data_IF_243919968183
#
_entry.id   IF_243919968183
#
_cell.length_a   1.000
_cell.length_b   1.000
_cell.length_c   1.000
_cell.angle_alpha   90.00
_cell.angle_beta   90.00
_cell.angle_gamma   90.00
#
_symmetry.space_group_name_H-M   'P 1'
#
loop_
_entity.id
_entity.type
_entity.pdbx_description
1 polymer ?
#
# COMPACT_ATOMS: atom_id res chain seq x y z
N UNK A 1 2.16 29.36 -10.13
CA UNK A 1 2.29 27.60 -9.79
C UNK A 1 3.62 27.30 -9.06
N UNK A 2 4.08 26.39 -7.88
CA UNK A 2 4.61 26.20 -7.33
C UNK A 2 5.45 25.37 -8.51
N UNK A 3 6.79 25.03 -8.15
CA UNK A 3 7.27 23.70 -9.18
C UNK A 3 6.98 22.54 -8.52
N UNK A 4 6.94 21.42 -8.87
CA UNK A 4 6.48 19.97 -9.02
C UNK A 4 7.85 19.81 -8.51
N UNK A 5 7.57 19.04 -7.26
CA UNK A 5 9.19 18.35 -6.61
C UNK A 5 9.36 17.10 -7.95
N UNK A 6 10.36 16.84 -8.19
CA UNK A 6 10.67 15.49 -8.75
C UNK A 6 9.93 14.51 -8.71
N UNK A 7 10.03 13.99 -7.13
CA UNK A 7 8.83 12.58 -6.86
C UNK A 7 7.50 12.47 -6.98
N UNK A 8 6.99 13.72 -7.44
CA UNK A 8 5.64 14.04 -7.75
C UNK A 8 5.51 13.52 -9.44
N UNK A 9 6.69 13.85 -10.19
CA UNK A 9 6.74 13.65 -11.53
C UNK A 9 7.10 12.14 -11.88
N UNK A 10 6.96 11.73 -13.53
CA UNK A 10 7.62 10.82 -13.93
C UNK A 10 9.38 10.71 -13.72
N UNK A 11 9.80 9.87 -12.97
CA UNK A 11 11.39 9.75 -13.38
C UNK A 11 11.79 9.26 -14.80
N UNK A 12 12.88 9.90 -14.90
CA UNK A 12 13.14 9.59 -16.29
C UNK A 12 13.84 8.40 -16.11
N UNK A 13 13.72 7.16 -16.82
CA UNK A 13 14.12 6.04 -17.15
C UNK A 13 15.60 5.77 -17.32
N UNK A 14 16.62 5.23 -15.83
CA UNK A 14 17.62 5.04 -16.26
C UNK A 14 18.60 4.13 -17.61
N UNK A 15 17.78 3.29 -17.75
CA UNK A 15 18.08 2.70 -19.05
C UNK A 15 16.71 2.06 -19.74
N UNK A 16 16.91 1.67 -21.00
CA UNK A 16 15.67 1.09 -21.86
C UNK A 16 14.75 -0.39 -21.23
N UNK A 17 15.30 -0.66 -20.04
CA UNK A 17 14.80 -1.98 -19.44
C UNK A 17 13.05 -2.15 -19.68
N UNK A 18 12.43 -2.95 -20.45
CA UNK A 18 10.91 -2.98 -20.26
C UNK A 18 9.93 -2.94 -19.31
N UNK A 19 11.33 -3.11 -18.55
CA UNK A 19 9.99 -3.60 -16.82
C UNK A 19 10.77 -2.15 -16.20
N UNK A 20 10.96 -0.69 -16.49
CA UNK A 20 11.14 0.12 -15.59
C UNK A 20 9.70 0.13 -15.22
N UNK A 21 9.51 0.46 -14.00
CA UNK A 21 8.22 0.68 -13.15
C UNK A 21 8.37 2.01 -12.30
N UNK A 22 6.51 2.12 -12.45
CA UNK A 22 6.59 3.54 -11.45
C UNK A 22 5.10 3.12 -11.09
N UNK A 23 4.76 3.34 -9.52
CA UNK A 23 3.71 3.28 -8.91
C UNK A 23 3.41 4.19 -8.06
N UNK A 24 2.15 4.65 -7.89
CA UNK A 24 1.59 5.56 -7.07
C UNK A 24 0.24 5.05 -6.49
N UNK A 25 0.67 4.09 -5.21
CA UNK A 25 -0.48 3.89 -4.01
C UNK A 25 -0.95 4.41 -3.10
N UNK A 26 -1.91 4.68 -3.16
CA UNK A 26 -2.69 5.08 -2.26
C UNK A 26 -3.90 4.54 -1.06
N UNK A 27 -3.45 4.30 -0.09
CA UNK A 27 -4.55 3.25 0.26
C UNK A 27 -5.41 4.22 1.68
N UNK A 28 -6.38 3.85 1.85
CA UNK A 28 -7.23 4.32 3.24
C UNK A 28 -7.83 3.16 4.10
N UNK A 29 -8.50 3.52 4.80
CA UNK A 29 -8.96 2.72 6.11
C UNK A 29 -10.36 3.39 6.68
N UNK A 30 -11.49 2.97 6.64
CA UNK A 30 -12.72 3.27 7.03
C UNK A 30 -13.30 2.34 8.23
N UNK A 31 -12.89 2.38 9.09
CA UNK A 31 -13.49 1.86 10.51
C UNK A 31 -14.58 1.16 10.79
N UNK A 32 -15.14 2.73 10.76
CA UNK A 32 -16.41 2.58 11.12
C UNK A 32 -17.24 1.73 9.84
N UNK A 33 -16.65 1.15 8.74
CA UNK A 33 -17.57 0.20 7.71
C UNK A 33 -16.72 -0.80 7.76
N UNK A 34 -15.13 -1.17 8.77
CA UNK A 34 -14.79 -1.96 8.61
C UNK A 34 -14.28 -2.37 7.06
N UNK A 35 -14.23 -1.02 6.21
CA UNK A 35 -13.67 -0.97 5.10
C UNK A 35 -12.46 -0.61 4.40
N UNK A 36 -11.68 -1.35 3.89
CA UNK A 36 -10.17 -0.66 2.96
C UNK A 36 -10.55 -0.61 1.46
N UNK A 37 -9.49 0.64 0.82
CA UNK A 37 -9.82 0.91 -0.20
C UNK A 37 -8.42 1.48 -0.79
N UNK A 38 -8.16 1.35 -2.33
CA UNK A 38 -7.07 1.14 -2.95
C UNK A 38 -7.05 1.74 -4.32
N UNK A 39 -6.32 2.67 -4.70
CA UNK A 39 -6.13 3.45 -5.69
C UNK A 39 -4.90 2.85 -6.03
N UNK A 40 -4.32 2.29 -7.17
CA UNK A 40 -3.01 1.83 -7.15
C UNK A 40 -2.75 1.73 -9.26
N UNK A 41 -2.32 2.86 -9.51
CA UNK A 41 -1.65 3.05 -10.84
C UNK A 41 -0.24 2.54 -10.76
N UNK A 42 -0.23 1.93 -12.12
CA UNK A 42 1.14 1.23 -12.01
C UNK A 42 1.49 1.02 -13.55
N UNK A 43 2.87 1.91 -13.54
CA UNK A 43 3.09 2.30 -15.37
C UNK A 43 4.19 1.30 -15.72
N UNK A 44 4.98 1.36 -17.12
CA UNK A 44 5.78 1.14 -17.67
C UNK A 44 6.13 2.42 -18.75
N UNK A 45 6.92 3.30 -18.33
CA UNK A 45 7.06 4.06 -19.42
C UNK A 45 7.71 3.76 -20.11
N UNK A 46 9.00 2.93 -19.97
CA UNK A 46 9.47 2.10 -21.68
C UNK A 46 8.63 1.53 -22.47
N UNK A 47 7.13 1.07 -22.00
CA UNK A 47 6.39 0.31 -22.64
C UNK A 47 5.37 1.10 -23.61
N UNK A 48 5.39 2.50 -22.62
CA UNK A 48 4.04 3.33 -23.07
C UNK A 48 2.91 2.76 -22.31
N UNK A 49 3.15 2.14 -21.59
CA UNK A 49 1.44 1.80 -20.95
C UNK A 49 1.77 2.21 -19.23
N UNK A 50 0.25 2.04 -18.97
CA UNK A 50 -0.32 2.33 -17.22
C UNK A 50 -0.92 0.68 -17.03
N UNK A 51 -1.74 0.55 -15.94
CA UNK A 51 -2.41 -0.58 -15.35
C UNK A 51 -2.76 -0.25 -14.23
N UNK A 52 -4.04 -1.47 -13.73
CA UNK A 52 -4.34 -0.83 -13.14
C UNK A 52 -6.01 -0.27 -12.10
N UNK A 53 -6.63 0.39 -10.96
CA UNK A 53 -7.58 1.21 -10.62
C UNK A 53 -7.98 1.19 -9.34
N UNK A 54 -8.70 0.63 -9.30
CA UNK A 54 -9.33 0.46 -7.46
C UNK A 54 -9.74 -1.02 -7.09
N UNK A 55 -9.87 -0.88 -5.94
CA UNK A 55 -10.40 -2.01 -4.96
C UNK A 55 -10.99 -1.51 -3.87
N UNK A 56 -12.01 -1.82 -3.74
CA UNK A 56 -12.84 -1.59 -2.57
C UNK A 56 -13.11 -2.99 -1.68
N UNK A 57 -13.05 -3.17 -0.48
CA UNK A 57 -12.91 -4.28 0.59
C UNK A 57 -13.65 -3.78 1.86
N UNK A 58 -14.59 -4.67 1.91
CA UNK A 58 -15.04 -4.68 3.82
C UNK A 58 -15.13 -6.85 3.65
N UNK A 59 -15.27 -6.91 5.57
CA UNK A 59 -15.75 -8.51 5.27
C UNK A 59 -16.72 -9.07 4.46
N UNK A 60 -17.52 -8.65 3.82
CA UNK A 60 -18.51 -9.23 3.09
C UNK A 60 -17.96 -10.20 1.86
N UNK A 61 -16.83 -10.14 1.14
CA UNK A 61 -15.58 -11.13 0.80
C UNK A 61 -14.56 -10.71 0.57
N UNK A 62 -13.87 -11.95 0.47
CA UNK A 62 -12.18 -12.07 -0.07
C UNK A 62 -11.45 -12.33 -0.59
N UNK A 63 -12.15 -12.32 -2.03
CA UNK A 63 -11.33 -12.70 -3.41
C UNK A 63 -11.90 -11.28 -4.52
N UNK A 64 -11.42 -10.84 -5.65
CA UNK A 64 -11.27 -10.16 -6.32
C UNK A 64 -12.71 -9.97 -7.20
N UNK A 65 -13.30 -11.23 -6.90
CA UNK A 65 -14.77 -11.66 -7.71
C UNK A 65 -15.75 -11.52 -6.62
N UNK A 66 -15.67 -11.24 -5.41
CA UNK A 66 -16.25 -10.99 -4.61
C UNK A 66 -16.70 -9.76 -3.26
N UNK A 67 -15.39 -8.92 -3.36
CA UNK A 67 -15.19 -8.01 -2.47
C UNK A 67 -15.98 -6.75 -3.43
N UNK A 68 -16.50 -5.84 -2.91
CA UNK A 68 -17.30 -4.76 -2.54
C UNK A 68 -16.79 -3.82 -4.36
N UNK A 69 -16.00 -4.10 -4.67
CA UNK A 69 -15.55 -3.31 -5.80
C UNK A 69 -14.16 -3.67 -6.54
N UNK A 70 -14.04 -4.04 -7.78
CA UNK A 70 -12.75 -4.14 -8.51
C UNK A 70 -12.62 -3.95 -9.55
N UNK A 71 -11.79 -3.22 -10.08
CA UNK A 71 -11.52 -2.39 -11.37
C UNK A 71 -10.01 -2.59 -11.19
N UNK A 72 -9.31 -3.34 -12.21
CA UNK A 72 -7.88 -2.97 -12.68
C UNK A 72 -7.88 -3.26 -13.90
N UNK A 73 -7.75 -2.30 -14.94
CA UNK A 73 -7.49 -2.12 -16.51
C UNK A 73 -5.66 -2.63 -16.66
N UNK A 74 -5.37 -3.10 -17.78
CA UNK A 74 -3.93 -3.43 -18.13
C UNK A 74 -4.02 -2.59 -19.65
N UNK A 75 -2.38 -2.97 -19.63
CA UNK A 75 -1.96 -1.85 -20.71
C UNK A 75 -2.56 -0.75 -21.71
N UNK A 76 -3.01 0.13 -20.63
CA UNK A 76 -3.77 1.29 -21.23
C UNK A 76 -2.81 2.22 -21.82
N UNK A 77 -2.61 3.10 -22.69
CA UNK A 77 -1.71 4.27 -22.99
C UNK A 77 -1.16 5.08 -21.83
N UNK A 78 -0.40 5.38 -21.91
CA UNK A 78 -0.20 6.49 -20.79
C UNK A 78 0.00 7.47 -21.51
N UNK A 79 -0.73 8.56 -21.12
CA UNK A 79 -1.31 9.95 -21.67
C UNK A 79 -0.13 10.88 -21.88
N UNK A 80 0.23 11.42 -23.35
CA UNK A 80 1.71 11.53 -23.44
C UNK A 80 1.88 12.84 -23.23
N UNK A 81 1.20 13.97 -22.86
CA UNK A 81 0.64 15.49 -22.84
C UNK A 81 0.66 15.46 -21.34
N UNK A 82 0.98 14.37 -20.29
CA UNK A 82 0.37 14.23 -19.16
C UNK A 82 1.36 13.87 -18.13
N UNK A 83 1.58 14.50 -17.16
CA UNK A 83 2.80 13.56 -15.91
C UNK A 83 1.98 13.73 -14.57
N UNK A 84 2.75 13.01 -13.65
CA UNK A 84 1.78 12.51 -12.61
C UNK A 84 1.74 13.48 -11.69
N UNK A 85 1.99 14.97 -11.58
CA UNK A 85 1.48 15.59 -10.63
C UNK A 85 -0.06 15.80 -11.15
N UNK A 86 -0.25 16.08 -12.60
CA UNK A 86 -1.88 16.20 -13.07
C UNK A 86 -1.82 14.72 -13.83
N UNK A 87 -2.50 13.94 -13.82
CA UNK A 87 -2.55 12.91 -14.67
C UNK A 87 -4.39 11.78 -14.72
N UNK A 88 -4.59 12.04 -15.63
CA UNK A 88 -6.47 11.13 -15.84
C UNK A 88 -5.66 9.87 -16.75
N UNK A 89 -6.44 8.99 -16.44
CA UNK A 89 -6.02 7.62 -16.89
C UNK A 89 -7.50 7.39 -17.45
N UNK A 90 -7.42 6.39 -18.77
CA UNK A 90 -8.50 6.02 -18.99
C UNK A 90 -9.14 4.60 -17.77
N UNK A 91 -8.70 4.30 -17.01
CA UNK A 91 -9.39 3.45 -15.92
C UNK A 91 -10.11 4.09 -14.84
N UNK A 92 -9.97 5.38 -15.54
CA UNK A 92 -11.15 6.13 -14.05
C UNK A 92 -10.26 7.02 -13.28
N UNK A 93 -9.10 6.80 -12.93
CA UNK A 93 -8.03 7.45 -12.05
C UNK A 93 -8.07 8.61 -12.67
N UNK A 94 -8.05 9.97 -11.81
CA UNK A 94 -7.20 11.33 -12.15
C UNK A 94 -7.15 11.70 -10.60
N UNK A 95 -5.34 11.54 -10.68
CA UNK A 95 -4.41 12.08 -9.57
C UNK A 95 -3.99 13.66 -10.00
N UNK A 96 -4.14 14.45 -8.98
CA UNK A 96 -3.39 15.51 -8.77
C UNK A 96 -3.06 16.24 -7.25
N UNK A 97 -1.20 16.46 -7.65
CA UNK A 97 -0.78 17.11 -6.84
C UNK A 97 -0.47 18.33 -6.58
N UNK A 98 -1.72 19.10 -5.52
CA UNK A 98 -1.96 20.08 -4.70
C UNK A 98 -0.78 20.81 -4.32
N UNK A 99 0.00 20.20 -3.12
CA UNK A 99 0.89 20.76 -2.76
C UNK A 99 2.61 19.67 -2.80
N UNK A 100 3.39 20.19 -2.87
CA UNK A 100 4.44 19.06 -3.48
C UNK A 100 4.83 18.44 -2.25
N UNK A 101 4.94 16.63 -2.51
CA UNK A 101 5.05 15.54 -1.32
C UNK A 101 3.77 15.73 -0.22
N UNK A 102 3.27 16.58 -0.20
CA UNK A 102 2.25 16.72 0.86
C UNK A 102 0.79 16.71 0.72
N UNK A 103 -0.01 17.05 -0.26
CA UNK A 103 -1.29 17.22 -0.90
C UNK A 103 -1.32 16.88 -1.76
N UNK A 104 -2.53 16.15 -2.07
CA UNK A 104 -2.57 15.40 -3.51
C UNK A 104 -4.28 15.10 -3.42
N UNK A 105 -5.36 15.76 -4.53
CA UNK A 105 -6.67 15.20 -5.08
C UNK A 105 -6.68 14.06 -5.77
N UNK A 106 -7.63 12.76 -5.32
CA UNK A 106 -7.32 11.91 -6.14
C UNK A 106 -8.86 11.89 -6.43
N UNK A 107 -9.63 11.05 -7.29
CA UNK A 107 -11.01 11.34 -8.16
C UNK A 107 -10.51 9.73 -8.60
N UNK A 108 -11.39 8.79 -8.68
CA UNK A 108 -11.49 7.81 -9.27
C UNK A 108 -13.52 7.31 -9.67
N UNK A 109 -13.52 7.11 -10.95
CA UNK A 109 -14.93 7.24 -11.50
C UNK A 109 -15.23 6.21 -12.56
N UNK A 110 -15.75 5.01 -11.86
CA UNK A 110 -15.89 3.61 -12.54
C UNK A 110 -15.95 3.52 -14.30
N UNK A 111 -15.30 3.28 -15.31
CA UNK A 111 -15.48 3.84 -16.57
C UNK A 111 -16.24 3.09 -17.07
N UNK A 112 -16.87 1.98 -16.53
CA UNK A 112 -17.49 1.28 -17.28
C UNK A 112 -19.45 1.41 -16.99
N UNK A 113 -19.48 1.21 -16.00
CA UNK A 113 -21.21 1.17 -14.68
C UNK A 113 -21.44 2.75 -14.11
N UNK A 114 -20.37 3.41 -13.55
CA UNK A 114 -20.14 4.99 -12.71
C UNK A 114 -21.08 4.01 -10.87
N UNK A 115 -20.42 2.48 -10.98
CA UNK A 115 -20.77 1.96 -9.87
C UNK A 115 -20.48 2.75 -8.40
N UNK A 116 -18.99 2.75 -8.76
CA UNK A 116 -18.32 3.79 -7.92
C UNK A 116 -17.71 4.96 -8.20
N UNK A 117 -17.77 6.25 -6.92
CA UNK A 117 -16.95 7.23 -7.40
C UNK A 117 -16.11 7.76 -6.05
N UNK A 118 -15.05 8.12 -6.51
CA UNK A 118 -14.07 8.31 -4.92
C UNK A 118 -13.79 9.78 -5.20
N UNK A 119 -14.35 10.47 -4.35
CA UNK A 119 -13.89 11.87 -4.81
C UNK A 119 -12.57 12.36 -2.79
N UNK A 120 -11.29 12.01 -2.73
CA UNK A 120 -11.18 12.24 -1.97
C UNK A 120 -9.56 13.40 -1.97
N UNK A 121 -9.35 14.03 -0.71
CA UNK A 121 -7.79 14.34 -0.69
C UNK A 121 -6.77 13.65 0.16
N UNK A 122 -6.16 13.66 -0.04
CA UNK A 122 -4.76 13.17 1.14
C UNK A 122 -4.08 14.19 1.21
N UNK A 123 -3.79 14.37 2.47
CA UNK A 123 -2.40 15.20 2.96
C UNK A 123 -1.92 14.23 4.24
N UNK A 124 -0.55 14.46 3.82
CA UNK A 124 0.48 13.54 4.29
C UNK A 124 0.82 14.10 5.82
N UNK A 125 0.97 13.45 7.02
CA UNK A 125 1.18 14.04 8.43
C UNK A 125 2.47 14.17 8.74
N UNK A 126 3.52 13.81 7.66
CA UNK A 126 5.12 13.98 7.99
C UNK A 126 5.53 14.07 6.71
N UNK A 127 7.09 14.26 6.61
CA UNK A 127 7.63 14.06 5.39
C UNK A 127 7.52 12.60 4.77
N UNK A 128 7.94 12.55 3.43
CA UNK A 128 8.01 11.20 3.05
C UNK A 128 9.13 10.81 3.63
N UNK A 129 8.91 8.92 4.14
CA UNK A 129 9.88 8.00 4.56
C UNK A 129 10.79 7.54 3.41
N UNK A 130 11.83 7.43 2.95
CA UNK A 130 12.61 7.31 1.73
C UNK A 130 13.11 5.78 1.76
N UNK A 131 13.03 4.49 1.01
CA UNK A 131 14.06 3.59 1.20
C UNK A 131 14.84 3.80 -0.37
N UNK A 132 16.11 4.28 -0.38
CA UNK A 132 17.38 4.27 -1.51
C UNK A 132 16.98 5.64 -1.80
N UNK A 133 17.00 5.26 -3.75
CA UNK A 133 16.46 6.40 -4.17
C UNK A 133 15.19 6.01 -5.23
N UNK A 134 14.36 5.29 -4.77
CA UNK A 134 13.53 4.51 -5.87
C UNK A 134 12.27 4.00 -4.88
N UNK A 135 12.13 4.65 -3.81
CA UNK A 135 10.65 4.51 -2.74
C UNK A 135 10.38 5.58 -2.05
N UNK A 136 9.48 5.72 -1.64
CA UNK A 136 8.99 6.71 -0.65
C UNK A 136 7.84 5.82 0.19
N UNK A 137 7.64 5.84 1.54
CA UNK A 137 6.06 6.21 2.02
C UNK A 137 5.69 7.37 2.63
N UNK A 138 4.54 7.36 2.80
CA UNK A 138 4.13 8.45 4.14
C UNK A 138 2.77 7.67 4.04
N UNK A 139 2.70 8.51 5.91
CA UNK A 139 1.11 8.27 6.46
C UNK A 139 0.61 9.47 6.31
N UNK A 140 -0.97 9.40 5.72
CA UNK A 140 -1.85 10.88 5.48
C UNK A 140 -2.93 10.48 5.50
N UNK A 141 -3.98 11.41 5.51
CA UNK A 141 -5.47 11.77 6.26
C UNK A 141 -5.90 11.66 5.06
N UNK A 142 -6.79 10.99 5.14
CA UNK A 142 -7.96 11.03 3.69
C UNK A 142 -9.30 11.73 4.40
N UNK A 143 -10.06 12.93 3.36
CA UNK A 143 -11.09 13.50 3.04
C UNK A 143 -11.79 13.42 2.26
N UNK A 144 -13.01 13.50 1.83
CA UNK A 144 -14.13 13.84 0.94
C UNK A 144 -15.34 12.80 0.89
N UNK A 145 -15.33 12.36 0.11
CA UNK A 145 -16.75 11.48 -0.33
C UNK A 145 -16.24 9.75 -1.13
N UNK A 146 -17.23 8.67 -0.86
CA UNK A 146 -16.52 8.04 -1.66
C UNK A 146 -18.78 7.74 -2.36
N UNK A 147 -18.68 6.75 -3.02
CA UNK A 147 -20.14 6.61 -3.53
C UNK A 147 -19.99 4.90 -4.18
N UNK A 148 -20.55 4.21 -3.22
CA UNK A 148 -21.15 2.88 -3.94
C UNK A 148 -22.35 2.46 -4.86
N UNK A 149 -22.72 2.43 -5.19
CA UNK A 149 -23.79 1.98 -6.08
C UNK A 149 -24.93 3.16 -5.47
N UNK A 150 -25.49 3.46 -5.04
CA UNK A 150 -26.69 4.37 -4.56
C UNK A 150 -26.44 5.03 -2.46
N UNK A 151 -24.91 3.90 -2.25
CA UNK A 151 -24.46 4.68 -0.47
C UNK A 151 -23.25 5.37 -0.97
N UNK A 152 -23.91 6.69 -0.55
CA UNK A 152 -22.61 8.13 -0.70
C UNK A 152 -22.62 7.74 1.03
N UNK A 153 -21.17 8.34 1.33
CA UNK A 153 -20.48 8.25 2.52
C UNK A 153 -19.50 9.44 2.98
N UNK A 154 -19.44 10.24 3.74
CA UNK A 154 -18.07 11.24 4.08
C UNK A 154 -16.79 10.46 4.58
N UNK A 155 -15.69 10.67 4.34
CA UNK A 155 -15.00 9.70 4.76
C UNK A 155 -13.67 10.76 5.42
N UNK A 156 -13.50 10.72 6.30
CA UNK A 156 -12.04 11.68 7.27
C UNK A 156 -11.66 10.08 8.29
N UNK A 157 -10.43 9.20 7.49
CA UNK A 157 -9.82 8.64 7.26
C UNK A 157 -8.03 8.49 7.44
N UNK A 158 -7.47 7.63 7.71
CA UNK A 158 -6.06 7.54 7.75
C UNK A 158 -5.72 6.52 6.82
N UNK A 159 -4.50 6.63 6.15
CA UNK A 159 -4.00 6.04 5.34
C UNK A 159 -2.46 5.98 4.60
N UNK A 160 -1.85 5.09 3.70
CA UNK A 160 -1.08 5.49 3.25
C UNK A 160 -0.52 6.12 1.91
N UNK A 161 0.27 6.46 1.54
CA UNK A 161 0.92 6.89 -0.22
C UNK A 161 2.34 6.11 0.26
N UNK A 162 2.46 5.53 -0.63
CA UNK A 162 3.18 4.86 -1.47
C UNK A 162 3.64 5.39 -3.07
N UNK A 163 5.54 5.71 -3.14
CA UNK A 163 5.81 5.74 -4.91
C UNK A 163 6.54 5.04 -4.63
N UNK A 164 6.99 4.29 -5.56
CA UNK A 164 8.08 3.37 -6.16
C UNK A 164 8.56 3.86 -7.82
N UNK A 165 9.79 3.56 -7.89
CA UNK A 165 10.26 3.67 -9.13
C UNK A 165 11.84 3.20 -9.50
N UNK A 166 11.93 2.62 -10.92
CA UNK A 166 12.81 1.78 -11.17
C UNK A 166 12.65 0.21 -11.93
N UNK A 167 13.59 -0.41 -12.02
CA UNK A 167 13.51 -1.85 -12.45
C UNK A 167 12.96 -2.84 -11.81
N UNK A 168 11.27 -3.21 -12.27
CA UNK A 168 10.57 -4.45 -11.38
C UNK A 168 9.97 -5.27 -12.29
N UNK A 169 10.94 -6.35 -11.82
CA UNK A 169 10.26 -7.32 -13.34
C UNK A 169 10.08 -8.51 -12.14
N UNK A 170 9.04 -9.49 -11.92
CA UNK A 170 9.20 -10.89 -11.87
C UNK A 170 9.54 -10.91 -10.54
N UNK A 171 8.80 -10.23 -9.57
CA UNK A 171 9.50 -10.05 -7.87
C UNK A 171 8.51 -11.53 -7.92
N UNK A 172 8.98 -11.90 -6.39
CA UNK A 172 8.51 -13.31 -6.46
C UNK A 172 9.06 -14.68 -7.17
N UNK A 173 9.92 -14.31 -8.33
CA UNK A 173 10.50 -15.31 -9.07
C UNK A 173 11.92 -15.12 -9.06
N UNK A 174 12.92 -16.24 -9.37
CA UNK A 174 13.89 -16.89 -9.90
C UNK A 174 14.52 -15.51 -10.63
N UNK A 175 13.77 -15.29 -11.50
CA UNK A 175 14.03 -14.33 -12.92
C UNK A 175 14.04 -13.02 -12.53
N UNK A 176 13.52 -12.36 -11.34
CA UNK A 176 14.02 -10.84 -10.78
C UNK A 176 15.24 -10.78 -10.01
N UNK A 177 15.94 -9.68 -11.02
CA UNK A 177 17.42 -9.47 -10.40
C UNK A 177 17.22 -8.82 -8.88
N UNK A 178 18.00 -9.66 -8.15
CA UNK A 178 17.65 -9.23 -6.67
C UNK A 178 17.94 -10.74 -5.80
N UNK A 179 17.75 -10.90 -4.39
CA UNK A 179 17.57 -11.92 -3.59
C UNK A 179 16.27 -12.20 -3.52
N UNK A 180 16.40 -13.61 -3.83
CA UNK A 180 14.65 -14.56 -3.54
C UNK A 180 14.16 -14.19 -2.52
N UNK A 181 12.69 -13.91 -3.05
CA UNK A 181 11.98 -13.34 -2.08
C UNK A 181 10.32 -14.33 -1.89
N UNK A 182 10.65 -15.19 -1.05
CA UNK A 182 9.84 -15.86 -0.57
C UNK A 182 8.30 -15.33 0.04
N UNK A 183 8.67 -14.35 1.32
CA UNK A 183 7.61 -13.70 2.00
C UNK A 183 8.17 -12.54 3.22
N UNK A 184 7.26 -11.97 2.80
CA UNK A 184 7.55 -10.32 3.62
C UNK A 184 5.97 -10.19 3.99
N UNK A 185 6.19 -8.54 4.22
CA UNK A 185 5.02 -8.23 5.13
C UNK A 185 5.12 -6.54 4.70
N UNK A 186 4.05 -5.66 4.46
CA UNK A 186 4.33 -4.28 4.64
C UNK A 186 3.05 -3.93 5.43
N UNK A 187 3.04 -3.53 6.57
CA UNK A 187 2.11 -3.06 7.67
C UNK A 187 1.92 -1.78 8.05
N UNK A 188 1.15 -1.21 8.39
CA UNK A 188 0.94 0.09 9.11
C UNK A 188 0.17 0.45 10.12
N UNK A 189 0.55 1.29 10.93
CA UNK A 189 -0.99 2.02 11.85
C UNK A 189 -0.57 3.73 11.97
N UNK A 190 -1.82 3.73 11.70
CA UNK A 190 -1.81 5.52 12.65
C UNK A 190 -3.11 5.06 13.94
N UNK A 191 -2.60 6.49 14.71
CA UNK A 191 -3.86 6.72 15.80
C UNK A 191 -4.54 8.18 16.18
N UNK A 192 -3.52 9.09 15.50
CA UNK A 192 -3.78 10.05 15.15
C UNK A 192 -2.31 10.93 14.18
N UNK A 193 -2.90 12.25 13.81
CA UNK A 193 -1.82 13.04 13.29
C UNK A 193 -0.74 13.52 13.66
N UNK A 194 -0.53 12.78 15.32
CA UNK A 194 1.18 12.55 15.48
C UNK A 194 1.79 11.44 16.32
N UNK A 195 0.59 10.42 15.84
CA UNK A 195 1.13 8.84 16.05
C UNK A 195 0.62 7.80 14.91
N UNK A 196 1.67 7.42 14.41
CA UNK A 196 1.90 6.45 13.39
C UNK A 196 3.30 5.57 13.24
N UNK A 197 3.04 4.38 12.70
CA UNK A 197 3.88 3.61 11.95
C UNK A 197 4.16 2.94 10.89
N UNK A 198 5.00 2.83 10.39
CA UNK A 198 5.13 1.50 9.09
C UNK A 198 6.41 0.74 9.09
N UNK A 199 6.43 -0.64 8.95
CA UNK A 199 7.25 -1.44 8.91
C UNK A 199 7.03 -2.24 7.26
N UNK A 200 8.04 -2.35 6.20
CA UNK A 200 8.02 -3.34 5.48
C UNK A 200 9.03 -4.04 6.39
N UNK A 201 8.99 -5.28 5.58
CA UNK A 201 9.63 -6.77 5.86
C UNK A 201 9.99 -7.86 5.24
N UNK A 202 10.66 -8.25 5.29
CA UNK A 202 11.52 -9.32 4.22
C UNK A 202 12.20 -10.29 4.88
N UNK A 203 11.80 -11.80 4.50
CA UNK A 203 11.97 -12.67 5.11
C UNK A 203 13.56 -13.40 5.17
N UNK A 204 14.38 -13.20 6.09
CA UNK A 204 15.80 -13.01 6.60
C UNK A 204 15.92 -14.95 7.28
N UNK A 205 16.30 -15.83 7.22
CA UNK A 205 16.86 -16.40 7.68
C UNK A 205 15.38 -17.43 8.29
N UNK A 206 14.21 -17.25 7.55
CA UNK A 206 12.92 -17.78 7.79
C UNK A 206 12.52 -16.81 8.70
N UNK A 207 12.70 -15.56 9.13
CA UNK A 207 11.86 -14.45 9.77
C UNK A 207 11.65 -13.00 9.28
N UNK A 208 10.37 -12.90 9.52
CA UNK A 208 10.44 -11.69 8.77
C UNK A 208 11.04 -10.07 9.24
N UNK A 209 11.87 -9.84 8.78
CA UNK A 209 12.92 -8.49 9.50
C UNK A 209 12.81 -7.63 8.78
N UNK A 210 12.54 -6.56 9.66
CA UNK A 210 12.13 -5.00 9.05
C UNK A 210 13.36 -4.55 8.13
N UNK A 211 12.75 -4.18 6.74
CA UNK A 211 13.95 -3.74 5.89
C UNK A 211 14.07 -2.04 5.52
N UNK A 212 12.43 -1.59 6.47
CA UNK A 212 12.00 -0.33 6.29
C UNK A 212 11.16 0.44 7.00
N UNK A 213 11.16 1.30 7.33
CA UNK A 213 9.97 1.73 8.24
C UNK A 213 10.20 3.67 8.88
N UNK A 214 9.10 3.36 9.74
CA UNK A 214 9.21 4.56 10.60
C UNK A 214 8.60 4.37 12.07
N UNK A 215 9.20 5.22 12.95
CA UNK A 215 7.55 5.99 13.95
C UNK A 215 7.29 7.13 14.04
N UNK A 216 6.88 7.81 14.35
CA UNK A 216 5.74 8.88 14.39
C UNK A 216 5.10 8.91 15.74
N UNK A 217 5.93 9.31 16.94
CA UNK A 217 5.59 9.30 18.05
C UNK A 217 5.05 10.79 19.04
N UNK A 218 4.17 11.39 19.27
CA UNK A 218 3.99 12.57 19.79
C UNK A 218 4.33 13.80 18.78
N UNK A 219 4.46 13.32 17.99
CA UNK A 219 4.47 14.17 16.62
C UNK A 219 5.84 14.43 16.45
N UNK A 220 7.01 13.45 16.94
CA UNK A 220 8.52 13.13 16.31
C UNK A 220 8.71 12.01 15.48
N UNK A 221 9.05 12.21 14.20
CA UNK A 221 9.67 11.01 13.35
C UNK A 221 10.63 10.46 13.20
N UNK A 222 10.89 9.66 13.44
CA UNK A 222 12.27 8.88 12.69
C UNK A 222 12.14 7.57 12.18
N UNK A 223 13.31 7.24 11.53
CA UNK A 223 13.53 5.87 11.05
C UNK A 223 13.12 4.61 11.95
N UNK A 224 12.79 3.84 11.55
CA UNK A 224 12.81 2.62 12.21
C UNK A 224 14.69 2.02 11.97
N UNK A 225 15.67 1.82 13.39
CA UNK A 225 16.80 0.98 13.32
C UNK A 225 16.44 -0.73 13.37
N UNK A 226 15.34 -1.01 13.37
CA UNK A 226 15.51 -2.28 13.67
C UNK A 226 13.88 -2.24 13.71
N UNK A 227 13.44 -4.04 13.19
CA UNK A 227 12.01 -4.54 13.73
C UNK A 227 11.55 -5.41 12.64
N UNK A 228 10.70 -6.29 13.10
CA UNK A 228 10.46 -7.33 13.12
C UNK A 228 8.42 -7.43 12.86
N UNK A 229 7.88 -8.55 12.09
CA UNK A 229 6.46 -8.75 11.64
C UNK A 229 6.46 -10.40 12.13
N UNK A 230 5.57 -10.83 13.06
CA UNK A 230 5.32 -12.17 13.59
C UNK A 230 3.76 -12.53 13.37
N UNK A 231 3.76 -13.39 12.58
CA UNK A 231 2.25 -14.15 12.50
C UNK A 231 1.54 -14.57 13.26
N UNK A 232 0.55 -14.26 14.70
CA UNK A 232 0.68 -15.57 15.21
C UNK A 232 -0.37 -16.19 15.58
N UNK A 233 -1.13 -15.61 15.00
CA UNK A 233 -2.38 -16.97 14.45
C UNK A 233 -3.09 -16.53 13.09
N UNK A 234 -3.14 -17.61 12.33
CA UNK A 234 -3.31 -17.79 10.93
C UNK A 234 -5.28 -18.57 11.14
N UNK A 235 -6.01 -17.89 10.28
CA UNK A 235 -7.26 -18.83 9.72
C UNK A 235 -7.86 -18.59 8.28
N UNK A 236 -7.93 -19.69 7.91
CA UNK A 236 -8.19 -19.75 6.13
C UNK A 236 -6.65 -19.52 5.72
N UNK A 237 -5.29 -19.88 6.15
CA UNK A 237 -3.96 -19.14 5.60
C UNK A 237 -3.49 -18.03 5.63
N UNK A 238 -5.21 -16.51 5.81
CA UNK A 238 -5.00 -15.13 6.36
C UNK A 238 -3.79 -15.49 7.56
N UNK A 239 -3.53 -14.15 8.15
CA UNK A 239 -2.82 -13.84 9.57
C UNK A 239 -4.63 -13.21 9.99
N UNK A 240 -4.69 -13.88 11.15
CA UNK A 240 -5.77 -13.46 12.45
C UNK A 240 -5.10 -12.88 13.40
N UNK A 241 -4.03 -12.72 13.70
CA UNK A 241 -3.34 -11.88 14.41
C UNK A 241 -1.67 -11.85 14.57
N UNK A 242 -1.51 -10.50 14.71
CA UNK A 242 0.37 -10.55 14.09
C UNK A 242 0.87 -9.59 15.31
N UNK A 243 2.15 -9.63 15.19
CA UNK A 243 3.13 -8.77 16.23
C UNK A 243 4.03 -8.17 15.33
N UNK A 244 3.77 -6.41 16.07
CA UNK A 244 5.51 -5.68 15.26
C UNK A 244 6.00 -5.54 16.70
N UNK A 245 7.58 -5.94 16.36
CA UNK A 245 8.30 -5.16 17.57
C UNK A 245 9.32 -4.26 16.56
N UNK A 246 10.02 -2.92 17.05
CA UNK A 246 11.32 -2.63 16.38
C UNK A 246 11.54 -1.51 17.41
N UNK A 247 12.39 -0.60 17.22
CA UNK A 247 12.77 0.31 17.51
C UNK A 247 13.66 1.65 16.77
N UNK A 248 13.40 2.50 17.08
CA UNK A 248 13.45 3.53 16.09
C UNK A 248 15.10 4.14 16.14
N UNK A 249 15.33 4.94 15.43
CA UNK A 249 17.55 5.43 15.29
C UNK A 249 17.22 6.89 17.08
N UNK A 250 16.15 7.09 17.36
CA UNK A 250 16.14 7.83 18.21
C UNK A 250 16.15 6.80 20.04
N UNK A 251 16.21 5.24 19.77
CA UNK A 251 16.39 4.36 20.78
C UNK A 251 14.69 4.28 21.15
N UNK A 252 13.59 4.52 20.87
CA UNK A 252 12.23 4.55 21.44
C UNK A 252 12.07 2.97 20.90
N UNK A 253 11.24 1.95 21.77
CA UNK A 253 10.55 0.92 21.11
C UNK A 253 9.25 0.91 20.71
N UNK A 254 8.99 0.09 19.66
CA UNK A 254 7.25 0.01 19.30
C UNK A 254 7.06 -1.91 19.15
N UNK A 255 5.96 -2.01 19.85
CA UNK A 255 5.61 -3.11 20.39
C UNK A 255 4.06 -3.06 20.16
N UNK A 256 3.33 -3.65 18.89
CA UNK A 256 2.24 -3.79 18.19
C UNK A 256 2.02 -4.85 18.10
N UNK A 257 0.36 -5.10 18.54
CA UNK A 257 -0.55 -6.75 18.42
C UNK A 257 -1.80 -5.70 17.41
N UNK A 258 -1.48 -6.97 16.51
CA UNK A 258 -3.08 -6.29 15.31
C UNK A 258 -3.95 -7.55 15.48
N UNK A 259 -5.34 -7.19 15.16
CA UNK A 259 -6.65 -8.25 14.99
C UNK A 259 -6.90 -7.64 13.38
N UNK A 260 -7.24 -8.13 12.32
CA UNK A 260 -7.49 -8.15 10.88
C UNK A 260 -8.97 -8.47 11.24
N UNK A 261 -9.81 -7.05 10.36
CA UNK A 261 -11.50 -7.11 10.73
C UNK A 261 -11.94 -7.22 9.43
N UNK A 262 -11.22 -7.37 8.06
CA UNK A 262 -11.26 -7.86 7.11
C UNK A 262 -10.05 -8.38 6.25
N UNK A 263 -9.91 -8.92 4.82
CA UNK A 263 -9.07 -9.33 4.10
C UNK A 263 -9.77 -9.51 2.76
N UNK A 264 -8.48 -9.59 1.93
CA UNK A 264 -8.66 -9.19 0.32
C UNK A 264 -7.41 -10.25 -0.12
N UNK A 265 -7.73 -11.24 -1.07
CA UNK A 265 -6.08 -12.14 -1.42
C UNK A 265 -6.30 -11.80 -2.91
N UNK A 266 -5.37 -11.40 -3.15
CA UNK A 266 -4.83 -10.42 -4.43
C UNK A 266 -3.39 -10.97 -5.03
N UNK A 267 -3.10 -10.87 -6.47
CA UNK A 267 -1.53 -11.34 -6.74
C UNK A 267 -1.54 -9.62 -7.23
N UNK A 268 -0.47 -8.84 -6.39
CA UNK A 268 -0.52 -7.80 -6.96
C UNK A 268 0.83 -7.46 -8.19
N UNK A 269 1.65 -8.72 -8.83
CA UNK A 269 2.10 -9.41 -10.02
C UNK A 269 2.01 -10.76 -10.07
N UNK A 270 1.81 -11.55 -11.55
CA UNK A 270 2.06 -12.98 -11.22
C UNK A 270 2.56 -13.70 -10.78
N UNK A 271 3.97 -13.15 -10.16
CA UNK A 271 4.48 -14.13 -9.00
C UNK A 271 4.49 -13.46 -7.58
N UNK A 272 3.53 -12.13 -6.70
CA UNK A 272 3.54 -12.60 -5.72
C UNK A 272 1.91 -11.85 -5.25
N UNK A 273 1.39 -13.28 -4.56
CA UNK A 273 0.73 -13.32 -3.94
C UNK A 273 0.29 -12.72 -2.62
N UNK A 274 -0.49 -11.87 -2.00
CA UNK A 274 -0.98 -11.19 -0.94
C UNK A 274 -1.87 -11.16 -0.36
N UNK A 275 -2.84 -11.61 1.01
CA UNK A 275 -3.38 -10.95 1.79
C UNK A 275 -3.46 -9.60 2.47
N UNK A 276 -4.49 -8.21 2.20
CA UNK A 276 -4.62 -7.48 2.32
C UNK A 276 -5.51 -7.22 3.60
N UNK A 277 -4.78 -6.66 4.84
CA UNK A 277 -6.06 -6.64 6.03
C UNK A 277 -6.22 -5.65 6.22
N UNK A 278 -7.33 -4.89 6.51
CA UNK A 278 -8.25 -3.96 7.56
C UNK A 278 -7.79 -4.23 8.73
N UNK A 279 -6.30 -3.97 9.74
CA UNK A 279 -6.34 -4.23 11.34
C UNK A 279 -6.31 -3.12 12.48
N UNK A 280 -7.18 -3.54 13.02
CA UNK A 280 -7.15 -2.87 14.42
C UNK A 280 -5.63 -3.01 15.64
N UNK A 281 -4.64 -2.05 15.64
CA UNK A 281 -3.68 -1.96 15.75
C UNK A 281 -3.98 -1.51 17.56
N UNK A 282 -3.27 -2.23 18.43
CA UNK A 282 -2.78 -1.26 19.67
C UNK A 282 -1.48 -1.68 20.28
N UNK A 283 -0.68 -0.39 20.44
CA UNK A 283 0.47 -0.45 20.71
C UNK A 283 1.11 0.71 22.22
N UNK A 284 2.63 0.22 22.52
CA UNK A 284 3.20 1.08 23.13
C UNK A 284 2.32 2.05 24.57
N UNK A 285 1.54 0.83 25.55
CA UNK A 285 0.68 1.51 26.96
C UNK A 285 -0.64 2.16 26.93
N UNK A 286 -0.99 1.57 25.44
CA UNK A 286 -2.32 1.62 25.30
C UNK A 286 -2.87 2.35 24.04
N UNK A 287 -2.24 3.14 23.26
CA UNK A 287 -2.36 3.83 21.66
C UNK A 287 -3.01 2.50 20.96
N UNK A 288 -3.79 3.07 20.56
CA UNK A 288 -4.49 2.24 19.46
C UNK A 288 -5.28 2.35 18.02
N UNK A 289 -5.01 2.71 17.09
CA UNK A 289 -5.30 2.80 15.92
C UNK A 289 -5.87 1.75 15.02
N UNK A 290 -6.02 2.32 13.67
CA UNK A 290 -6.10 1.65 12.15
C UNK A 290 -5.32 1.60 11.21
N UNK A 291 -4.81 0.25 10.57
CA UNK A 291 -4.08 0.61 9.02
C UNK A 291 -4.08 -0.70 8.82
N UNK A 292 -3.17 -0.77 7.58
CA UNK A 292 -3.36 -2.63 7.05
C UNK A 292 -2.43 -3.30 7.73
N UNK A 293 -2.11 -4.88 7.37
CA UNK A 293 -1.23 -5.28 7.35
C UNK A 293 -1.16 -6.44 6.02
N UNK A 294 -0.03 -6.28 5.20
CA UNK A 294 -0.07 -7.25 3.92
C UNK A 294 1.03 -8.07 4.38
N UNK A 295 0.40 -9.79 4.14
CA UNK A 295 1.17 -10.77 4.32
C UNK A 295 1.28 -10.81 2.94
N UNK A 296 2.77 -10.55 2.45
CA UNK A 296 3.21 -11.00 1.04
C UNK A 296 3.80 -12.39 0.66
N UNK A 297 3.58 -13.16 -0.45
CA UNK A 297 4.38 -14.25 -0.40
C UNK A 297 4.76 -14.18 -2.21
N UNK A 298 5.69 -14.99 -2.22
CA UNK A 298 5.90 -15.69 -3.79
C UNK A 298 4.70 -16.14 -4.05
N UNK A 299 3.96 -16.19 -4.87
CA UNK A 299 3.14 -17.38 -5.14
C UNK A 299 3.72 -18.85 -4.93
N UNK A 300 4.75 -18.94 -5.39
CA UNK A 300 5.34 -20.48 -5.20
C UNK A 300 5.51 -20.67 -4.08
N UNK A 301 5.72 -20.03 -2.99
CA UNK A 301 6.09 -20.44 -1.23
C UNK A 301 4.38 -20.29 -0.87
N UNK A 302 3.80 -19.42 -1.15
CA UNK A 302 2.18 -19.70 -0.86
C UNK A 302 1.47 -20.61 -1.09
N UNK A 303 1.39 -21.31 -2.56
CA UNK A 303 1.21 -22.50 -2.60
C UNK A 303 1.58 -23.59 -2.29
N UNK A 304 2.92 -23.89 -1.46
CA UNK A 304 3.58 -24.55 -0.67
C UNK A 304 2.78 -24.84 0.18
N UNK A 305 2.90 -23.42 1.24
CA UNK A 305 2.34 -23.42 2.39
C UNK A 305 0.36 -23.57 2.48
N UNK A 306 -0.15 -23.26 1.47
CA UNK A 306 -1.84 -23.55 1.69
C UNK A 306 -1.81 -25.24 1.53
N UNK A 307 -0.53 -25.78 1.02
CA UNK A 307 -0.86 -27.53 0.45
C UNK A 307 -0.04 -28.59 1.68
N UNK A 308 0.48 -27.66 2.35
CA UNK A 308 1.55 -28.83 3.36
C UNK A 308 1.22 -28.02 4.77
N UNK A 309 0.92 -26.97 4.74
CA UNK A 309 0.52 -25.82 6.25
C UNK A 309 2.12 -25.85 6.46
N UNK A 310 3.27 -26.17 5.77
CA UNK A 310 4.50 -25.40 5.99
C UNK A 310 5.10 -24.07 5.63
N UNK A 311 5.11 -23.11 6.21
CA UNK A 311 6.07 -21.81 5.65
C UNK A 311 7.22 -21.96 5.87
N UNK A 312 7.78 -22.18 4.49
CA UNK A 312 9.24 -22.00 4.52
C UNK A 312 9.94 -21.10 5.43
#
# INVERSE_FOLDING_TARGET
MMSAHADDLFHPPSNDDPFWTETCWFTFAIPERKLSGQLYPFFRPNQGVASGACILWDPSGDQLHDCLFHKNLWHLPIPPDQNLDDIRLANGIHYRCIEPLSKYELHFLDPDREEVEIRLTYQGLCEPNRLGEGHLDQPGRYTGTIRIEDDTFEVNAFGMRDRSWGVRSQIGSTLHPGAPYDRGGYTYATASDRDAWHVITAQIQGQCIGIHGFLLRDGVWSKLAEGRREVLERRDHCPSRVRITGRDELGRTLEAEGTPHNRIGVHLNPNLWTWNCLTEWRWDGGCSGWGEDHDNWSASAFRRFVRTGESS
#
